data_IF_642985933469
#
_entry.id   IF_642985933469
#
_cell.length_a   1.000
_cell.length_b   1.000
_cell.length_c   1.000
_cell.angle_alpha   90.00
_cell.angle_beta   90.00
_cell.angle_gamma   90.00
#
_symmetry.space_group_name_H-M   'P 1'
#
loop_
_entity.id
_entity.type
_entity.pdbx_description
1 polymer ?
#
# COMPACT_ATOMS: atom_id res chain seq x y z
N UNK A 1 26.08 7.42 -22.17
CA UNK A 1 25.49 6.91 -21.25
C UNK A 1 24.63 7.73 -20.21
N UNK A 2 24.74 9.00 -20.01
CA UNK A 2 24.16 9.72 -19.36
C UNK A 2 23.06 10.47 -19.30
N UNK A 3 22.61 10.32 -20.77
CA UNK A 3 21.32 10.67 -21.41
C UNK A 3 19.83 9.29 -21.71
N UNK A 4 20.17 8.59 -21.28
CA UNK A 4 19.14 7.56 -21.01
C UNK A 4 19.17 6.99 -19.51
N UNK A 5 20.23 7.30 -18.60
CA UNK A 5 20.15 7.67 -17.30
C UNK A 5 19.15 8.39 -16.96
N UNK A 6 19.12 9.72 -17.55
CA UNK A 6 18.38 11.27 -17.21
C UNK A 6 16.64 10.94 -17.71
N UNK A 7 16.49 9.96 -18.69
CA UNK A 7 15.27 9.58 -19.33
C UNK A 7 15.07 8.69 -18.29
N UNK A 8 15.06 8.00 -18.21
CA UNK A 8 15.46 6.80 -16.95
C UNK A 8 14.63 7.67 -15.85
N UNK A 9 15.01 8.31 -15.07
CA UNK A 9 14.80 8.91 -14.10
C UNK A 9 13.76 10.02 -14.03
N UNK A 10 13.20 10.31 -15.34
CA UNK A 10 12.17 11.28 -15.59
C UNK A 10 11.13 10.41 -15.58
N UNK A 11 11.32 9.46 -16.48
CA UNK A 11 10.14 8.73 -16.84
C UNK A 11 9.70 8.03 -15.26
N UNK A 12 10.48 7.25 -14.36
CA UNK A 12 10.53 6.85 -12.85
C UNK A 12 9.56 8.23 -12.35
N UNK A 13 9.86 9.31 -12.02
CA UNK A 13 9.25 9.97 -11.61
C UNK A 13 8.26 10.60 -11.95
N UNK A 14 8.31 10.75 -13.27
CA UNK A 14 6.59 10.78 -13.92
C UNK A 14 5.48 9.71 -13.54
N UNK A 15 6.01 8.29 -13.41
CA UNK A 15 5.11 7.12 -12.78
C UNK A 15 4.92 6.81 -11.72
N UNK A 16 5.93 7.95 -10.82
CA UNK A 16 5.61 7.95 -9.34
C UNK A 16 4.45 9.25 -8.67
N UNK A 17 4.76 9.79 -10.02
CA UNK A 17 3.53 11.17 -9.72
C UNK A 17 2.06 10.74 -9.94
N UNK A 18 2.47 9.92 -11.00
CA UNK A 18 1.02 9.75 -11.74
C UNK A 18 0.48 8.46 -10.89
N UNK A 19 0.92 7.44 -10.45
CA UNK A 19 1.04 6.78 -9.69
C UNK A 19 0.33 7.36 -7.82
N UNK A 20 0.99 8.39 -7.82
CA UNK A 20 0.15 8.84 -6.33
C UNK A 20 -0.93 9.60 -6.96
N UNK A 21 -1.55 10.03 -7.84
CA UNK A 21 -2.41 11.00 -8.40
C UNK A 21 -3.71 9.81 -8.43
N UNK A 22 -3.48 8.95 -9.07
CA UNK A 22 -4.22 7.33 -9.18
C UNK A 22 -4.60 7.21 -7.91
N UNK A 23 -3.95 6.74 -7.10
CA UNK A 23 -4.06 6.14 -5.70
C UNK A 23 -4.59 7.31 -4.60
N UNK A 24 -4.43 8.41 -4.81
CA UNK A 24 -4.94 9.56 -4.11
C UNK A 24 -6.50 9.50 -4.79
N UNK A 25 -6.65 9.88 -5.84
CA UNK A 25 -7.83 9.96 -6.76
C UNK A 25 -8.59 8.56 -6.13
N UNK A 26 -8.94 7.52 -5.97
CA UNK A 26 -8.51 6.29 -5.85
C UNK A 26 -9.20 6.22 -4.08
N UNK A 27 -8.50 7.16 -3.27
CA UNK A 27 -8.62 7.09 -1.97
C UNK A 27 -9.76 8.31 -1.81
N UNK A 28 -9.70 9.01 -2.59
CA UNK A 28 -11.34 10.37 -2.13
C UNK A 28 -12.53 9.41 -3.04
N UNK A 29 -12.66 8.62 -3.69
CA UNK A 29 -13.56 7.97 -4.49
C UNK A 29 -14.10 6.88 -3.85
N UNK A 30 -13.48 6.44 -3.26
CA UNK A 30 -13.59 5.51 -1.88
C UNK A 30 -13.29 6.38 -0.62
N UNK A 31 -15.07 6.68 -0.59
CA UNK A 31 -15.44 7.58 0.67
C UNK A 31 -15.31 6.11 2.00
N UNK A 32 -13.66 6.61 2.40
CA UNK A 32 -13.19 6.40 3.32
C UNK A 32 -13.90 6.71 4.42
N UNK A 33 -14.51 6.08 5.58
CA UNK A 33 -15.24 7.46 6.64
C UNK A 33 -14.72 7.31 7.46
N UNK A 34 -13.34 8.39 7.43
CA UNK A 34 -12.13 8.86 8.09
C UNK A 34 -12.82 9.20 9.45
N UNK A 35 -13.60 9.65 9.77
CA UNK A 35 -14.54 10.40 10.79
C UNK A 35 -15.59 9.91 11.33
N UNK A 36 -16.27 8.86 10.18
CA UNK A 36 -17.51 8.16 10.58
C UNK A 36 -17.78 7.14 11.68
N UNK A 37 -16.29 6.60 11.83
CA UNK A 37 -16.52 5.32 12.81
C UNK A 37 -15.73 6.07 14.11
N UNK A 38 -16.13 7.39 14.00
CA UNK A 38 -15.62 8.25 15.24
C UNK A 38 -16.62 8.46 16.37
N UNK A 39 -18.33 8.55 15.27
CA UNK A 39 -18.80 8.74 15.57
C UNK A 39 -19.98 7.67 16.39
N UNK A 40 -20.15 8.09 18.09
CA UNK A 40 -20.89 7.30 19.02
C UNK A 40 -22.36 6.27 18.00
N UNK A 41 -22.35 6.69 17.08
CA UNK A 41 -24.18 6.22 16.20
C UNK A 41 -23.67 5.47 15.76
N UNK A 42 -22.50 4.79 15.14
CA UNK A 42 -22.17 3.95 14.15
C UNK A 42 -21.67 3.07 15.05
N UNK A 43 -22.51 1.44 15.33
CA UNK A 43 -22.46 0.24 15.77
C UNK A 43 -21.15 -0.30 15.93
N UNK A 44 -20.00 -0.25 16.31
CA UNK A 44 -18.37 -0.28 16.08
C UNK A 44 -18.17 -1.74 15.98
N UNK A 45 -18.45 -2.19 14.64
CA UNK A 45 -17.98 -3.46 13.96
C UNK A 45 -16.50 -4.02 13.79
N UNK A 46 -16.25 -3.90 14.97
CA UNK A 46 -14.65 -4.45 15.76
C UNK A 46 -14.91 -5.76 15.26
N UNK A 47 -13.61 -6.63 14.92
CA UNK A 47 -13.95 -7.88 15.55
C UNK A 47 -13.78 -8.20 16.62
N UNK A 48 -14.65 -9.11 17.33
CA UNK A 48 -14.31 -9.18 18.68
C UNK A 48 -13.43 -9.52 19.11
N UNK A 49 -12.97 -9.35 20.26
CA UNK A 49 -11.74 -9.69 20.50
C UNK A 49 -11.99 -11.09 21.22
N UNK A 50 -12.96 -11.92 21.08
CA UNK A 50 -13.18 -12.89 22.41
C UNK A 50 -14.71 -13.90 21.24
N UNK A 51 -14.46 -15.36 20.95
CA UNK A 51 -13.53 -15.82 21.37
C UNK A 51 -12.66 -15.91 20.61
N UNK A 52 -10.86 -15.82 20.90
CA UNK A 52 -9.76 -16.22 20.22
C UNK A 52 -9.60 -16.81 19.11
N UNK A 53 -10.69 -17.83 19.00
CA UNK A 53 -9.91 -19.07 17.75
C UNK A 53 -10.08 -18.33 16.46
N UNK A 54 -11.00 -17.29 16.17
CA UNK A 54 -11.70 -16.83 15.00
C UNK A 54 -10.84 -15.39 14.36
N UNK A 55 -10.24 -14.81 15.61
CA UNK A 55 -9.75 -13.55 15.22
C UNK A 55 -9.07 -13.10 14.05
N UNK A 56 -8.08 -14.06 13.51
CA UNK A 56 -7.45 -13.77 12.75
C UNK A 56 -8.12 -14.09 11.02
N UNK A 57 -9.20 -14.89 11.55
CA UNK A 57 -10.05 -15.09 10.44
C UNK A 57 -10.86 -14.10 10.07
N UNK A 58 -11.71 -13.43 11.17
CA UNK A 58 -12.29 -12.59 11.29
C UNK A 58 -11.60 -10.66 10.96
N UNK A 59 -9.98 -10.70 11.20
CA UNK A 59 -9.73 -10.00 11.06
C UNK A 59 -9.60 -9.57 9.16
N UNK A 60 -8.72 -11.13 8.94
CA UNK A 60 -8.83 -11.00 7.52
C UNK A 60 -9.12 -10.71 6.31
N UNK A 61 -10.81 -11.17 7.13
CA UNK A 61 -12.19 -10.82 6.40
C UNK A 61 -12.45 -9.53 6.22
N UNK A 62 -12.40 -8.51 7.52
CA UNK A 62 -12.67 -7.42 7.71
C UNK A 62 -11.79 -6.29 6.67
N UNK A 63 -10.49 -6.49 7.49
CA UNK A 63 -9.39 -5.88 5.68
C UNK A 63 -9.76 -6.12 4.19
N UNK A 64 -9.99 -7.61 4.20
CA UNK A 64 -10.46 -7.83 2.63
C UNK A 64 -11.82 -6.92 2.09
N UNK A 65 -12.70 -7.39 3.01
CA UNK A 65 -13.90 -6.24 2.55
C UNK A 65 -14.49 -5.20 2.83
N UNK A 66 -13.12 -4.15 3.65
CA UNK A 66 -13.45 -2.82 4.21
C UNK A 66 -11.95 -2.06 4.04
N UNK A 67 -11.20 -3.06 3.45
CA UNK A 67 -9.87 -1.91 3.64
C UNK A 67 -8.70 -2.31 2.72
N UNK A 68 -9.40 -3.25 1.55
CA UNK A 68 -8.37 -4.13 0.30
C UNK A 68 -7.47 -3.57 -0.04
N UNK A 69 -8.24 -1.80 -0.91
CA UNK A 69 -6.86 -1.29 -0.83
C UNK A 69 -5.68 -0.71 -0.05
N UNK A 70 -6.10 -0.90 1.29
CA UNK A 70 -4.54 -0.25 1.88
C UNK A 70 -3.85 -1.84 2.53
N UNK A 71 -4.71 -2.87 1.86
CA UNK A 71 -3.76 -3.51 2.30
C UNK A 71 -2.89 -4.60 1.08
N UNK A 72 -3.46 -4.02 0.04
CA UNK A 72 -3.00 -4.30 -1.24
C UNK A 72 -1.56 -3.54 -1.78
N UNK A 73 -2.08 -2.10 -0.87
CA UNK A 73 -0.66 -1.00 -1.48
C UNK A 73 0.13 -1.76 -0.40
N UNK A 74 0.30 -1.84 0.46
CA UNK A 74 1.08 -2.18 2.11
C UNK A 74 1.74 -3.32 1.17
N UNK A 75 1.08 -4.18 0.55
CA UNK A 75 1.93 -5.37 -0.36
C UNK A 75 3.08 -4.94 -1.47
N UNK A 76 2.19 -4.12 -2.34
CA UNK A 76 2.87 -3.39 -3.45
C UNK A 76 4.58 -2.70 -2.63
N UNK A 77 4.26 -1.92 -1.49
CA UNK A 77 5.28 -1.11 -0.68
C UNK A 77 6.42 -2.59 -0.20
N UNK A 78 5.98 -3.37 -0.02
CA UNK A 78 6.78 -4.67 0.42
C UNK A 78 7.62 -5.19 -0.49
N UNK A 79 6.92 -5.25 -1.73
CA UNK A 79 7.74 -5.72 -2.98
C UNK A 79 8.77 -4.80 -3.35
N UNK A 80 8.08 -3.71 -3.93
CA UNK A 80 9.10 -2.60 -4.16
C UNK A 80 10.51 -2.24 -3.21
N UNK A 81 9.84 -2.34 -1.89
CA UNK A 81 11.27 -2.40 -1.00
C UNK A 81 12.24 -3.88 -1.09
N UNK A 82 12.06 -5.10 -1.22
CA UNK A 82 12.70 -5.93 -1.62
C UNK A 82 13.48 -6.20 -2.99
N UNK A 83 12.73 -5.71 -4.01
CA UNK A 83 13.64 -5.14 -5.17
C UNK A 83 14.33 -4.10 -5.40
N UNK A 84 14.09 -2.93 -4.09
CA UNK A 84 14.63 -1.69 -4.32
C UNK A 84 16.28 -2.32 -3.65
N UNK A 85 16.58 -3.41 -2.23
CA UNK A 85 17.31 -4.14 -1.98
C UNK A 85 17.91 -4.71 -2.85
N UNK A 86 17.07 -5.45 -3.61
CA UNK A 86 18.09 -6.97 -4.65
C UNK A 86 19.34 -5.93 -6.02
N UNK A 87 18.26 -4.52 -5.98
CA UNK A 87 19.03 -3.75 -7.02
C UNK A 87 20.06 -3.26 -6.65
N UNK A 88 20.16 -3.21 -5.05
CA UNK A 88 21.91 -2.13 -4.71
C UNK A 88 22.62 -3.29 -4.65
N UNK A 89 22.05 -4.52 -4.16
CA UNK A 89 22.85 -5.92 -4.06
C UNK A 89 24.07 -6.06 -5.13
N UNK A 90 23.10 -6.15 -6.29
CA UNK A 90 23.42 -6.26 -7.65
C UNK A 90 24.57 -5.19 -7.79
N UNK A 91 24.34 -3.69 -7.77
CA UNK A 91 24.89 -3.14 -7.85
C UNK A 91 26.64 -2.84 -7.43
N UNK A 92 26.55 -3.37 -6.10
CA UNK A 92 27.79 -3.56 -5.37
C UNK A 92 28.55 -5.09 -5.95
N UNK A 93 28.14 -5.56 -6.67
CA UNK A 93 29.14 -7.12 -7.21
C UNK A 93 29.25 -6.45 -8.15
N UNK A 94 29.16 -5.63 -8.99
CA UNK A 94 29.42 -4.97 -10.28
C UNK A 94 30.37 -3.89 -10.29
N UNK A 95 30.99 -3.70 -9.42
CA UNK A 95 31.93 -2.28 -9.20
C UNK A 95 33.34 -3.20 -8.88
N UNK A 96 33.26 -4.32 -8.67
CA UNK A 96 34.58 -4.77 -8.56
C UNK A 96 35.21 -5.93 -9.57
#
# INVERSE_FOLDING_TARGET
MSKMFRYGNVAAAFTIVLALLVFSWLSVGADFPVFEFTSDTLNRQLVPVEPYDDIASLASRFLWDNRALDLTGQAFVIVASVICCLALLKLGEGSH
#
